data_IF_917529724296
#
_entry.id   IF_917529724296
#
_cell.length_a   1.000
_cell.length_b   1.000
_cell.length_c   1.000
_cell.angle_alpha   90.00
_cell.angle_beta   90.00
_cell.angle_gamma   90.00
#
_symmetry.space_group_name_H-M   'P 1'
#
loop_
_entity.id
_entity.type
_entity.pdbx_description
1 polymer ?
#
# COMPACT_ATOMS: atom_id res chain seq x y z
N UNK A 1 23.47 21.04 -4.36
CA UNK A 1 22.67 20.10 -4.42
C UNK A 1 21.52 20.49 -4.17
N UNK A 2 21.59 21.27 -3.97
CA UNK A 2 20.43 21.12 -3.78
C UNK A 2 20.04 21.53 -5.18
N UNK A 3 20.45 21.54 -5.67
CA UNK A 3 19.49 21.67 -7.34
C UNK A 3 19.93 19.85 -7.75
N UNK A 4 20.74 19.29 -6.98
CA UNK A 4 20.48 17.88 -7.04
C UNK A 4 19.76 16.91 -6.06
N UNK A 5 19.25 17.82 -5.24
CA UNK A 5 18.08 17.44 -4.27
C UNK A 5 16.71 18.08 -4.90
N UNK A 6 16.31 17.86 -6.58
CA UNK A 6 15.34 17.98 -6.70
C UNK A 6 13.98 17.26 -6.28
N UNK A 7 13.09 18.13 -6.98
CA UNK A 7 11.49 17.25 -6.50
C UNK A 7 11.64 15.67 -6.91
N UNK A 8 12.68 14.95 -8.17
CA UNK A 8 12.26 14.14 -8.15
C UNK A 8 13.34 12.84 -7.23
N UNK A 9 14.08 13.38 -6.41
CA UNK A 9 14.93 12.52 -6.19
C UNK A 9 14.32 12.50 -4.78
N UNK A 10 13.93 13.79 -4.28
CA UNK A 10 12.52 13.87 -2.86
C UNK A 10 11.80 12.36 -3.32
N UNK A 11 10.72 12.30 -4.32
CA UNK A 11 9.98 11.82 -4.44
C UNK A 11 10.36 10.39 -4.57
N UNK A 12 11.59 10.30 -4.93
CA UNK A 12 12.22 8.84 -5.04
C UNK A 12 12.37 8.18 -3.56
N UNK A 13 13.15 8.92 -2.61
CA UNK A 13 13.94 8.50 -1.54
C UNK A 13 12.44 8.54 -0.52
N UNK A 14 11.77 9.24 -0.45
CA UNK A 14 9.96 9.07 0.22
C UNK A 14 9.54 7.93 -0.01
N UNK A 15 9.14 7.65 -1.19
CA UNK A 15 8.86 6.52 -2.00
C UNK A 15 9.44 4.91 -1.35
N UNK A 16 11.19 5.09 -1.41
CA UNK A 16 11.55 4.04 -0.65
C UNK A 16 11.49 3.73 0.42
N UNK A 17 11.46 5.03 1.33
CA UNK A 17 10.84 4.70 2.78
C UNK A 17 10.18 4.19 3.59
N UNK A 18 8.51 4.66 2.17
CA UNK A 18 7.25 4.31 2.68
C UNK A 18 7.18 2.87 1.90
N UNK A 19 8.23 2.48 1.40
CA UNK A 19 7.58 0.83 0.91
C UNK A 19 8.65 0.23 2.04
N UNK A 20 9.50 0.67 2.45
CA UNK A 20 9.77 0.11 3.92
C UNK A 20 9.25 -0.23 4.49
N UNK A 21 8.88 0.84 5.20
CA UNK A 21 7.84 1.22 6.43
C UNK A 21 6.53 0.09 5.92
N UNK A 22 6.12 -0.14 5.27
CA UNK A 22 4.81 -0.71 4.70
C UNK A 22 5.45 -2.05 4.88
N UNK A 23 6.49 -2.80 4.43
CA UNK A 23 7.01 -3.87 4.19
C UNK A 23 7.31 -4.26 5.70
N UNK A 24 7.81 -3.21 6.98
CA UNK A 24 7.82 -3.47 7.93
C UNK A 24 6.68 -4.02 8.67
N UNK A 25 6.02 -3.03 8.57
CA UNK A 25 4.33 -3.30 8.79
C UNK A 25 3.93 -4.52 9.06
N UNK A 26 3.68 -5.12 7.25
CA UNK A 26 3.60 -6.30 7.33
C UNK A 26 4.51 -7.38 7.91
N UNK A 27 5.63 -7.41 8.48
CA UNK A 27 5.96 -8.12 8.37
C UNK A 27 6.65 -9.08 10.43
N UNK A 28 6.16 -7.45 10.95
CA UNK A 28 6.40 -7.41 12.73
C UNK A 28 5.25 -7.53 13.01
N UNK A 29 3.74 -7.82 12.31
CA UNK A 29 2.90 -8.43 13.24
C UNK A 29 1.75 -9.32 13.00
N UNK A 30 0.89 -9.52 13.29
CA UNK A 30 -0.03 -10.39 13.28
C UNK A 30 -1.74 -9.93 12.92
N UNK A 31 -1.51 -8.55 13.43
CA UNK A 31 -3.13 -8.00 13.48
C UNK A 31 -3.28 -7.20 12.09
N UNK A 32 -4.48 -7.71 11.08
CA UNK A 32 -5.13 -7.67 10.23
C UNK A 32 -5.02 -5.94 10.22
N UNK A 33 -5.54 -5.43 10.75
CA UNK A 33 -5.67 -4.39 10.38
C UNK A 33 -4.42 -3.53 10.13
N UNK A 34 -2.92 -3.69 10.65
CA UNK A 34 -1.79 -3.42 10.87
C UNK A 34 -1.14 -4.00 9.34
N UNK A 35 -1.35 -5.09 9.01
CA UNK A 35 -1.17 -5.27 7.77
C UNK A 35 -1.90 -4.64 6.47
N UNK A 36 -3.11 -4.60 6.87
CA UNK A 36 -3.44 -3.80 5.73
C UNK A 36 -3.16 -2.32 5.69
N UNK A 37 -2.91 -1.42 6.77
CA UNK A 37 -2.26 -0.41 6.81
C UNK A 37 -0.71 -0.17 5.81
N UNK A 38 0.00 -1.43 6.18
CA UNK A 38 1.54 -2.05 5.43
C UNK A 38 0.98 -1.92 3.84
N UNK A 39 -0.34 -2.67 3.52
CA UNK A 39 0.11 -2.23 2.29
C UNK A 39 -0.71 -1.40 1.64
N UNK A 40 -1.48 -0.55 2.15
CA UNK A 40 -1.69 0.87 1.76
C UNK A 40 -0.80 1.81 1.42
N UNK A 41 0.23 1.62 2.42
CA UNK A 41 1.56 2.23 2.66
C UNK A 41 2.10 2.33 1.11
N UNK A 42 2.32 0.72 1.16
CA UNK A 42 3.51 0.25 0.36
C UNK A 42 2.65 0.80 -1.43
N UNK A 43 1.18 -0.02 -1.48
CA UNK A 43 0.92 0.79 -3.04
C UNK A 43 0.35 2.37 -2.96
N UNK A 44 0.91 3.20 -2.17
CA UNK A 44 0.75 4.75 -2.16
C UNK A 44 2.19 5.11 -2.88
N UNK A 45 3.17 3.94 -2.54
CA UNK A 45 4.35 4.57 -2.88
C UNK A 45 4.62 3.93 -4.43
N UNK A 46 3.97 2.90 -4.68
CA UNK A 46 4.09 2.63 -6.09
C UNK A 46 3.09 3.54 -6.75
N UNK A 47 1.91 4.04 -6.53
CA UNK A 47 1.31 4.89 -7.14
C UNK A 47 1.90 6.65 -7.41
N UNK A 48 2.66 6.50 -6.51
CA UNK A 48 3.61 8.09 -6.42
C UNK A 48 4.78 7.71 -7.40
N UNK A 49 5.06 6.86 -7.29
CA UNK A 49 6.33 6.15 -8.51
C UNK A 49 5.50 6.23 -9.99
N UNK A 50 4.34 5.96 -10.69
CA UNK A 50 3.81 5.96 -11.52
C UNK A 50 3.55 7.55 -12.31
N UNK A 51 3.64 8.52 -10.68
CA UNK A 51 3.05 9.95 -11.20
C UNK A 51 4.12 10.47 -11.88
N UNK A 52 5.61 10.21 -10.93
CA UNK A 52 6.84 10.46 -11.24
C UNK A 52 7.55 10.11 -12.29
N UNK A 53 6.92 8.67 -12.92
CA UNK A 53 7.53 8.15 -13.86
C UNK A 53 6.89 9.09 -14.95
N UNK A 54 5.53 9.65 -15.27
CA UNK A 54 4.52 9.87 -16.10
C UNK A 54 5.11 11.51 -16.56
N UNK A 55 5.75 12.10 -15.28
CA UNK A 55 5.78 13.62 -14.92
C UNK A 55 7.39 13.51 -16.16
N UNK A 56 8.26 12.57 -15.38
CA UNK A 56 9.74 12.48 -16.22
C UNK A 56 9.64 11.82 -17.72
N UNK A 57 8.90 11.47 -18.06
CA UNK A 57 8.66 10.74 -19.25
C UNK A 57 7.70 11.69 -20.06
N UNK A 58 7.55 12.73 -19.79
CA UNK A 58 6.53 13.51 -20.81
C UNK A 58 5.57 13.02 -21.11
N UNK A 59 4.92 11.89 -20.45
CA UNK A 59 3.63 11.03 -20.72
C UNK A 59 2.61 11.45 -19.44
N UNK A 60 2.10 12.68 -18.83
CA UNK A 60 1.57 12.41 -18.07
C UNK A 60 0.06 12.10 -17.62
N UNK A 61 -0.44 11.97 -19.15
CA UNK A 61 -1.84 11.80 -19.31
C UNK A 61 -1.77 10.09 -19.08
N UNK A 62 -0.67 9.23 -19.42
CA UNK A 62 -0.94 8.42 -19.27
C UNK A 62 -0.77 7.78 -18.28
N UNK A 63 0.03 8.47 -17.70
CA UNK A 63 0.69 8.29 -16.29
C UNK A 63 -0.72 7.98 -15.44
N UNK A 64 -1.37 9.39 -15.61
CA UNK A 64 -2.57 9.46 -14.95
C UNK A 64 -3.57 8.25 -14.64
N UNK A 65 -4.12 7.98 -15.93
CA UNK A 65 -4.74 7.30 -16.35
C UNK A 65 -4.42 5.20 -15.39
N UNK A 66 -3.29 5.76 -15.56
CA UNK A 66 -2.63 4.17 -14.34
C UNK A 66 -2.57 4.62 -13.19
N UNK A 67 -2.35 5.75 -12.70
CA UNK A 67 -2.93 5.92 -11.57
C UNK A 67 -4.37 6.12 -11.03
N UNK A 68 -5.25 6.66 -11.65
CA UNK A 68 -6.68 6.05 -11.51
C UNK A 68 -6.88 4.66 -11.68
N UNK A 69 -6.70 3.61 -12.51
CA UNK A 69 -6.92 2.36 -11.89
C UNK A 69 -6.27 2.07 -11.11
N UNK A 70 -4.93 2.30 -10.38
CA UNK A 70 -4.79 2.06 -9.39
C UNK A 70 -5.35 2.39 -8.05
N UNK A 71 -5.85 3.64 -8.06
CA UNK A 71 -6.95 3.78 -7.31
C UNK A 71 -7.91 2.97 -6.82
N UNK A 72 -8.77 2.76 -8.04
CA UNK A 72 -9.76 1.97 -8.24
C UNK A 72 -9.66 0.31 -7.65
N UNK A 73 -8.39 0.08 -7.66
CA UNK A 73 -8.44 -1.43 -7.73
C UNK A 73 -7.74 -1.70 -5.48
N UNK A 74 -7.16 0.08 -5.52
CA UNK A 74 -6.76 -0.29 -3.98
C UNK A 74 -8.35 0.17 -2.99
N UNK A 75 -9.57 0.41 -4.02
CA UNK A 75 -10.56 0.63 -2.86
C UNK A 75 -11.09 -0.71 -3.08
N UNK A 76 -10.77 -1.39 -3.76
CA UNK A 76 -11.37 -3.23 -3.93
C UNK A 76 -10.66 -3.69 -3.26
N UNK A 77 -9.43 -3.56 -3.09
CA UNK A 77 -8.46 -3.92 -1.80
C UNK A 77 -9.38 -3.98 -0.32
N UNK A 78 -9.34 -2.72 -0.25
CA UNK A 78 -9.49 -1.90 1.17
C UNK A 78 -11.16 -2.39 1.35
N UNK A 79 -11.88 -2.83 0.40
CA UNK A 79 -13.09 -3.50 0.81
C UNK A 79 -12.49 -5.27 0.89
N UNK A 80 -12.05 -5.48 0.58
CA UNK A 80 -12.05 -7.25 0.65
C UNK A 80 -11.16 -6.94 2.06
N UNK A 81 -10.28 -6.50 2.47
CA UNK A 81 -9.80 -6.53 3.98
C UNK A 81 -10.41 -6.08 4.90
N UNK A 82 -11.51 -4.95 4.95
CA UNK A 82 -12.89 -4.97 5.18
C UNK A 82 -13.50 -5.97 6.00
N UNK A 83 -14.08 -6.56 4.47
CA UNK A 83 -14.99 -7.67 5.07
C UNK A 83 -14.27 -8.70 5.83
N UNK A 84 -12.56 -9.16 5.05
CA UNK A 84 -11.95 -10.02 6.02
C UNK A 84 -11.81 -9.41 7.20
N UNK A 85 -11.33 -8.45 7.86
CA UNK A 85 -11.47 -8.18 9.13
C UNK A 85 -12.61 -7.81 9.90
N UNK A 86 -13.60 -7.72 9.77
CA UNK A 86 -14.96 -8.13 10.23
C UNK A 86 -15.37 -9.67 10.63
N UNK A 87 -15.47 -10.29 9.29
CA UNK A 87 -15.65 -11.62 9.85
C UNK A 87 -14.39 -12.33 10.85
N UNK A 88 -13.22 -12.11 10.62
CA UNK A 88 -12.31 -12.59 11.56
C UNK A 88 -12.41 -12.37 12.87
N UNK A 89 -13.24 -10.88 12.92
CA UNK A 89 -13.12 -10.09 14.50
C UNK A 89 -14.90 -11.16 15.20
N UNK A 90 -15.33 -11.07 14.46
CA UNK A 90 -17.01 -11.95 14.25
C UNK A 90 -16.55 -13.18 14.77
N UNK A 91 -15.73 -14.04 13.94
CA UNK A 91 -15.87 -15.23 14.32
C UNK A 91 -14.75 -15.52 15.68
N UNK A 92 -13.53 -14.96 16.14
CA UNK A 92 -12.45 -15.23 16.85
C UNK A 92 -12.74 -13.90 17.87
N UNK A 93 -13.14 -13.00 17.52
CA UNK A 93 -13.24 -11.90 18.97
C UNK A 93 -11.72 -10.97 18.94
N UNK A 94 -11.63 -11.16 17.66
CA UNK A 94 -9.87 -10.43 17.67
C UNK A 94 -9.50 -10.20 15.87
N UNK A 95 -8.45 -10.04 16.13
CA UNK A 95 -7.55 -9.23 14.16
C UNK A 95 -6.67 -10.02 14.47
N UNK A 96 -6.83 -10.96 15.10
CA UNK A 96 -5.08 -11.82 14.44
C UNK A 96 -5.22 -13.01 13.33
N UNK A 97 -4.25 -12.74 12.73
CA UNK A 97 -4.29 -13.60 10.80
C UNK A 97 -4.01 -14.83 11.58
N UNK A 98 -3.55 -15.41 12.48
CA UNK A 98 -3.18 -16.66 13.21
C UNK A 98 -4.19 -17.25 13.39
N UNK A 99 -5.75 -17.08 13.62
CA UNK A 99 -6.58 -17.52 13.41
C UNK A 99 -6.81 -18.22 12.09
N UNK A 100 -6.70 -17.52 11.60
CA UNK A 100 -7.13 -17.96 9.73
C UNK A 100 -6.64 -19.23 9.47
N UNK A 101 -5.56 -20.13 9.77
CA UNK A 101 -4.96 -20.93 9.96
C UNK A 101 -5.73 -22.43 10.61
N UNK A 102 -6.78 -22.03 11.02
CA UNK A 102 -7.48 -23.06 12.41
C UNK A 102 -8.48 -22.95 11.16
N UNK A 103 -9.23 -22.12 10.31
CA UNK A 103 -9.83 -22.58 9.13
C UNK A 103 -9.91 -23.57 8.39
N UNK A 104 -8.60 -24.03 8.37
CA UNK A 104 -8.63 -25.07 7.93
C UNK A 104 -8.77 -26.31 8.19
N UNK A 105 -8.12 -26.35 9.42
CA UNK A 105 -8.36 -27.50 10.47
C UNK A 105 -9.65 -27.71 11.03
#
# INVERSE_FOLDING_TARGET
MDQNMNFQTVMLIVGFLMIIAGCYCMIRTYHILKIFIGVEIAMKAVTMFLVLAGYVNGRAGLSQAYVITAIVLEVVVAVVFAGVTIHLYKKYGNMDIRNLTQLKG
#
